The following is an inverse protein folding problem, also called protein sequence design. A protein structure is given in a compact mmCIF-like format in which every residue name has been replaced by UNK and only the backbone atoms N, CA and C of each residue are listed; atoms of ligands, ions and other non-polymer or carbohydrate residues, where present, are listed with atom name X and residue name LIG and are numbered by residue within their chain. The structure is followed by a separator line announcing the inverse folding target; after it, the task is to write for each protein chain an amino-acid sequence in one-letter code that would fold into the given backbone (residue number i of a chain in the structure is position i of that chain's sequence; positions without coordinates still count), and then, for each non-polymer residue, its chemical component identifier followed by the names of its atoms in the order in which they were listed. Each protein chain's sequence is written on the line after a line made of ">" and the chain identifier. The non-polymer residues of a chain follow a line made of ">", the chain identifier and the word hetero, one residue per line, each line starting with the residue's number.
data_IF_802792044359
#
_entry.id   IF_802792044359
#
_cell.length_a   1.000
_cell.length_b   1.000
_cell.length_c   1.000
_cell.angle_alpha   90.00
_cell.angle_beta   90.00
_cell.angle_gamma   90.00
#
_symmetry.space_group_name_H-M   'P 1'
#
loop_
_entity.id
_entity.type
_entity.pdbx_description
1 polymer ?
#
# COMPACT_ATOMS: atom_id res chain seq x y z
N UNK A 1 3.96 -15.06 -5.04
CA UNK A 1 5.31 -14.76 -5.75
C UNK A 1 5.56 -15.18 -6.48
N UNK A 2 6.19 -16.55 -6.96
CA UNK A 2 6.25 -16.98 -7.66
C UNK A 2 5.00 -17.30 -9.02
N UNK A 3 3.99 -16.75 -9.01
CA UNK A 3 3.32 -16.38 -10.45
C UNK A 3 3.47 -15.23 -10.63
N UNK A 4 3.39 -14.47 -10.22
CA UNK A 4 4.24 -12.78 -10.55
C UNK A 4 5.60 -12.05 -10.49
N UNK A 5 6.89 -12.89 -10.89
CA UNK A 5 8.44 -12.79 -10.87
C UNK A 5 8.37 -11.47 -11.19
N UNK A 6 7.79 -10.78 -11.91
CA UNK A 6 8.05 -9.46 -12.29
C UNK A 6 7.46 -8.30 -11.07
N UNK A 7 6.92 -8.63 -10.13
CA UNK A 7 6.57 -7.53 -9.24
C UNK A 7 7.16 -7.47 -8.15
N UNK A 8 7.45 -6.56 -7.00
CA UNK A 8 8.18 -6.43 -6.02
C UNK A 8 7.43 -6.17 -5.04
N UNK A 9 6.21 -5.85 -5.32
CA UNK A 9 5.01 -5.51 -4.14
C UNK A 9 3.62 -6.47 -4.41
N UNK A 10 3.29 -7.41 -3.58
CA UNK A 10 2.27 -8.37 -3.37
C UNK A 10 1.27 -7.66 -2.25
N UNK A 11 -0.05 -7.51 -2.54
CA UNK A 11 -1.19 -7.45 -1.89
C UNK A 11 -2.19 -8.53 -1.88
N UNK A 12 -2.77 -8.32 -0.71
CA UNK A 12 -4.00 -9.54 -0.87
C UNK A 12 -5.20 -8.36 -0.24
N UNK A 13 -6.72 -8.38 -0.40
CA UNK A 13 -7.60 -8.01 0.43
C UNK A 13 -7.83 -8.36 2.28
N UNK A 14 -8.01 -6.93 2.86
CA UNK A 14 -8.60 -6.88 3.60
C UNK A 14 -9.82 -7.04 4.24
N UNK A 15 -10.31 -6.94 5.45
CA UNK A 15 -11.26 -7.08 6.03
C UNK A 15 -11.62 -6.12 7.34
N UNK A 16 -12.15 -5.20 7.41
CA UNK A 16 -11.90 -4.04 8.60
C UNK A 16 -13.27 -4.43 9.21
N UNK A 17 -13.03 -4.82 10.83
CA UNK A 17 -13.81 -4.88 11.52
C UNK A 17 -13.98 -3.71 12.35
N UNK A 18 -15.20 -3.04 12.24
CA UNK A 18 -15.80 -1.54 13.31
C UNK A 18 -15.91 -2.50 14.34
N UNK A 19 -16.06 -1.10 15.71
CA UNK A 19 -16.49 -1.04 16.60
C UNK A 19 -17.83 -1.93 17.24
N UNK A 20 -18.59 -1.62 16.49
CA UNK A 20 -19.82 -2.20 16.24
C UNK A 20 -20.15 -3.59 15.88
N UNK A 21 -19.16 -4.32 15.22
CA UNK A 21 -19.57 -5.66 14.69
C UNK A 21 -19.45 -5.40 13.11
N UNK A 22 -19.68 -4.18 12.60
CA UNK A 22 -19.71 -4.29 10.95
C UNK A 22 -18.43 -4.26 10.32
N UNK A 23 -18.84 -5.06 9.31
CA UNK A 23 -17.25 -5.49 8.58
C UNK A 23 -17.55 -4.56 7.19
N UNK A 24 -16.45 -4.39 6.53
CA UNK A 24 -16.14 -3.81 4.90
C UNK A 24 -14.82 -4.43 4.59
N UNK A 25 -15.00 -4.93 3.29
CA UNK A 25 -13.68 -5.71 2.58
C UNK A 25 -13.03 -4.21 1.97
N UNK A 26 -11.30 -4.33 1.84
CA UNK A 26 -10.88 -3.46 1.06
C UNK A 26 -11.74 -3.71 -0.47
N UNK A 27 -11.43 -2.43 -1.51
CA UNK A 27 -11.51 -2.34 -2.55
C UNK A 27 -10.71 -3.68 -3.35
N UNK A 28 -11.10 -4.20 -4.51
CA UNK A 28 -10.95 -5.70 -4.89
C UNK A 28 -11.22 -4.73 -6.35
N UNK A 29 -10.33 -5.48 -7.36
CA UNK A 29 -10.53 -5.65 -8.71
C UNK A 29 -11.61 -7.16 -9.49
N UNK A 30 -12.06 -6.83 -10.27
CA UNK A 30 -12.92 -7.84 -11.01
C UNK A 30 -12.54 -8.88 -11.39
N UNK A 31 -11.20 -8.87 -11.54
CA UNK A 31 -10.11 -10.31 -11.40
C UNK A 31 -9.50 -10.99 -10.41
N UNK A 32 -9.97 -12.02 -10.14
CA UNK A 32 -9.30 -12.33 -8.53
C UNK A 32 -7.98 -12.48 -8.45
N UNK A 33 -7.19 -12.61 -9.10
CA UNK A 33 -5.57 -12.33 -8.62
C UNK A 33 -5.04 -11.76 -10.44
N UNK A 34 -3.91 -10.71 -9.91
CA UNK A 34 -3.80 -9.81 -10.99
C UNK A 34 -1.97 -9.67 -11.07
N UNK A 35 -1.79 -8.62 -11.60
CA UNK A 35 -0.26 -7.70 -11.21
C UNK A 35 -0.90 -6.44 -12.29
N UNK A 36 -1.10 -5.59 -11.47
CA UNK A 36 -1.36 -4.38 -12.04
C UNK A 36 -0.02 -3.97 -12.83
N UNK A 37 0.31 -3.44 -13.73
CA UNK A 37 1.50 -2.53 -14.58
C UNK A 37 2.44 -1.55 -13.40
N UNK A 38 1.44 -0.39 -12.60
CA UNK A 38 1.58 0.37 -12.13
C UNK A 38 0.91 0.91 -10.49
N UNK A 39 1.78 0.97 -9.28
CA UNK A 39 1.23 0.87 -8.10
C UNK A 39 0.80 2.17 -7.93
N UNK A 40 0.67 3.12 -8.85
CA UNK A 40 0.50 4.74 -8.99
C UNK A 40 -1.23 4.56 -9.51
N UNK A 41 -1.55 3.45 -10.54
CA UNK A 41 -3.28 3.09 -10.25
C UNK A 41 -3.51 2.96 -9.32
N UNK A 42 -3.08 2.13 -8.48
CA UNK A 42 -3.74 1.87 -7.22
C UNK A 42 -4.42 3.19 -6.34
N UNK A 43 -4.00 4.26 -6.49
CA UNK A 43 -4.24 5.74 -6.05
C UNK A 43 -5.84 5.91 -6.60
N UNK A 44 -5.57 5.73 -7.75
CA UNK A 44 -7.29 5.95 -8.35
C UNK A 44 -8.45 5.02 -7.98
N UNK A 45 -7.84 3.79 -7.16
CA UNK A 45 -8.74 2.48 -7.24
C UNK A 45 -9.26 3.04 -5.32
N UNK A 46 -8.66 4.06 -4.74
CA UNK A 46 -9.04 4.10 -3.37
C UNK A 46 -7.72 3.56 -2.29
N UNK A 47 -7.64 4.48 -1.57
CA UNK A 47 -6.47 4.45 -0.55
C UNK A 47 -6.47 2.75 0.29
N UNK A 48 -7.76 2.22 0.64
CA UNK A 48 -7.65 0.92 0.93
C UNK A 48 -6.88 -0.58 0.48
N UNK A 49 -6.32 -0.43 -0.93
CA UNK A 49 -5.80 -1.24 -1.86
C UNK A 49 -5.10 -1.50 -1.44
N UNK A 50 -3.80 -0.73 -1.31
CA UNK A 50 -2.43 -1.30 -0.75
C UNK A 50 -2.40 -0.90 0.80
N UNK A 51 -2.49 -1.75 1.70
CA UNK A 51 -1.92 -1.72 3.21
C UNK A 51 -0.88 -2.61 3.54
N UNK A 52 -0.57 -1.74 5.12
CA UNK A 52 0.86 -2.53 5.88
C UNK A 52 0.35 -3.92 5.66
N UNK A 53 -0.51 -4.26 6.61
CA UNK A 53 -0.36 -6.20 6.87
C UNK A 53 -1.28 -6.57 6.12
N UNK A 54 -1.91 -6.41 5.26
CA UNK A 54 -2.04 -6.83 3.94
C UNK A 54 -0.63 -6.69 2.71
N UNK A 55 0.19 -6.35 2.86
CA UNK A 55 1.14 -6.22 1.71
C UNK A 55 2.41 -6.76 2.67
N UNK A 56 3.44 -7.68 1.15
CA UNK A 56 4.27 -7.81 1.42
C UNK A 56 5.16 -7.21 0.27
N UNK A 57 6.75 -7.46 0.39
CA UNK A 57 7.06 -6.90 -0.70
C UNK A 57 8.58 -8.07 -0.52
N UNK A 58 9.14 -7.98 -1.99
CA UNK A 58 10.84 -8.62 -1.97
C UNK A 58 11.76 -7.95 -0.66
N UNK A 59 13.02 -8.92 -0.40
CA UNK A 59 13.41 -8.49 0.67
C UNK A 59 14.60 -7.23 -0.35
N UNK A 60 14.70 -8.28 -1.35
CA UNK A 60 15.88 -7.37 -2.39
C UNK A 60 15.54 -5.99 -3.06
N UNK A 61 14.14 -5.94 -2.89
CA UNK A 61 14.01 -4.09 -3.51
C UNK A 61 13.36 -3.52 -2.38
N UNK A 62 13.05 -3.99 -1.04
CA UNK A 62 12.79 -3.05 0.05
C UNK A 62 14.57 -2.72 0.78
N UNK A 63 15.77 -3.37 0.57
CA UNK A 63 17.00 -2.93 0.66
C UNK A 63 17.32 -2.08 -0.34
N UNK A 64 17.01 -2.01 -1.73
CA UNK A 64 17.61 -1.00 -2.34
C UNK A 64 16.43 0.60 -2.62
N UNK A 65 15.23 0.30 -2.16
CA UNK A 65 14.39 1.49 -1.94
C UNK A 65 15.28 1.73 -0.49
N UNK A 66 15.64 1.61 0.16
CA UNK A 66 16.16 2.05 1.73
C UNK A 66 15.32 2.31 2.87
N UNK A 67 14.61 1.02 2.90
CA UNK A 67 13.87 0.33 4.35
C UNK A 67 12.71 1.87 4.77
N UNK A 68 12.60 2.05 5.93
CA UNK A 68 11.81 2.93 6.24
C UNK A 68 12.13 4.22 6.79
N UNK A 69 12.29 5.19 6.45
CA UNK A 69 12.61 6.53 6.71
C UNK A 69 12.95 6.89 8.74
N UNK A 70 13.47 7.17 9.00
CA UNK A 70 13.75 7.44 10.33
C UNK A 70 13.49 9.09 10.48
N UNK A 71 12.36 9.38 11.41
CA UNK A 71 12.19 10.65 12.05
C UNK A 71 10.38 11.03 11.55
N UNK A 72 10.03 10.22 10.23
CA UNK A 72 8.88 9.90 9.46
C UNK A 72 7.90 9.48 11.13
N UNK A 73 6.65 10.36 11.13
CA UNK A 73 5.67 9.71 11.76
C UNK A 73 4.47 9.31 11.63
N UNK A 74 3.91 9.50 10.06
CA UNK A 74 2.94 9.48 9.35
C UNK A 74 3.31 8.75 7.95
N UNK A 75 2.51 8.19 7.51
CA UNK A 75 2.93 7.57 6.02
C UNK A 75 4.21 7.00 5.88
N UNK A 76 4.77 6.49 7.13
CA UNK A 76 5.92 6.05 6.23
C UNK A 76 5.69 4.71 5.44
N UNK A 77 5.01 3.86 5.35
CA UNK A 77 4.68 2.79 4.41
C UNK A 77 3.72 3.47 3.55
N UNK A 78 3.49 4.47 2.85
CA UNK A 78 3.27 5.40 1.96
C UNK A 78 4.43 5.49 1.21
N UNK A 79 5.25 6.49 2.16
CA UNK A 79 6.36 6.57 1.47
C UNK A 79 7.31 5.15 1.02
N UNK A 80 7.36 4.15 1.61
CA UNK A 80 7.83 2.92 1.30
C UNK A 80 7.76 2.62 -0.04
N UNK A 81 6.17 2.06 0.23
CA UNK A 81 5.50 1.88 -1.20
C UNK A 81 5.66 2.86 -2.42
N UNK A 82 6.17 3.72 -2.83
CA UNK A 82 6.43 5.16 -3.16
C UNK A 82 7.88 4.72 -4.10
N UNK A 83 8.57 4.72 -3.44
CA UNK A 83 10.42 4.43 -3.55
C UNK A 83 10.29 3.23 -4.00
N UNK A 84 9.80 1.86 -3.78
CA UNK A 84 9.15 0.59 -4.44
C UNK A 84 8.97 1.33 -5.62
N UNK A 85 7.83 1.60 -5.94
CA UNK A 85 7.26 1.36 -7.17
C UNK A 85 8.12 2.54 -8.21
N UNK A 86 9.02 3.44 -7.86
CA UNK A 86 10.19 4.31 -8.45
C UNK A 86 10.72 2.95 -8.98
N UNK A 87 11.18 1.99 -8.12
CA UNK A 87 12.14 0.77 -8.61
C UNK A 87 11.56 0.21 -9.71
N UNK A 88 10.54 -0.19 -9.48
CA UNK A 88 9.55 -1.59 -10.02
C UNK A 88 8.12 -1.33 -9.93
N UNK A 89 7.26 -0.34 -11.15
CA UNK A 89 6.01 -0.13 -10.76
C UNK A 89 4.93 -1.41 -10.67
N UNK A 90 5.33 -2.46 -10.79
CA UNK A 90 4.23 -3.84 -10.85
C UNK A 90 3.87 -4.46 -9.54
N UNK A 91 2.43 -4.22 -9.29
CA UNK A 91 1.94 -4.77 -7.54
C UNK A 91 1.11 -5.96 -8.57
N UNK A 92 1.71 -7.10 -7.74
CA UNK A 92 0.82 -8.37 -7.91
C UNK A 92 -0.23 -8.46 -6.51
N UNK A 93 -1.34 -8.55 -7.30
CA UNK A 93 -2.94 -8.93 -6.13
C UNK A 93 -3.59 -9.83 -6.04
N UNK A 94 -3.70 -10.28 -5.04
CA UNK A 94 -4.94 -11.23 -5.02
C UNK A 94 -5.87 -10.88 -4.23
N UNK A 95 -7.13 -10.95 -4.75
CA UNK A 95 -8.91 -10.11 -4.24
C UNK A 95 -9.21 -11.16 -3.24
N UNK A 96 -8.47 -12.48 -2.39
CA UNK A 96 -8.79 -12.97 -1.61
C UNK A 96 -8.29 -12.20 -0.14
N UNK A 97 -9.22 -12.12 0.32
CA UNK A 97 -9.11 -11.76 2.33
C UNK A 97 -7.90 -12.69 3.11
N UNK A 98 -6.71 -12.29 3.39
CA UNK A 98 -5.80 -12.70 4.20
C UNK A 98 -5.70 -12.26 5.55
N UNK A 99 -5.82 -10.63 5.51
CA UNK A 99 -5.91 -9.85 6.72
C UNK A 99 -7.36 -9.22 7.75
N UNK A 100 -7.72 -9.58 9.18
CA UNK A 100 -8.12 -8.62 9.76
C UNK A 100 -7.97 -7.72 9.76
N UNK A 101 -7.89 -6.52 9.92
CA UNK A 101 -7.58 -4.80 10.60
C UNK A 101 -9.44 -4.78 11.85
N UNK A 102 -8.93 -5.06 13.03
CA UNK A 102 -9.91 -4.55 14.07
C UNK A 102 -9.67 -3.28 14.24
N UNK A 103 -10.62 -2.10 13.70
CA UNK A 103 -10.84 -0.90 13.96
C UNK A 103 -11.29 -0.25 15.37
N UNK A 104 -11.65 -1.59 16.17
CA UNK A 104 -12.59 -1.19 17.60
C UNK A 104 -11.40 -1.79 18.25
N UNK A 105 -10.05 -1.65 18.37
CA UNK A 105 -8.86 -2.21 19.45
C UNK A 105 -8.75 -0.32 19.94
N UNK A 106 -8.11 -0.65 20.90
CA UNK A 106 -8.26 0.69 21.89
C UNK A 106 -7.23 1.53 21.73
N UNK A 107 -5.73 0.75 20.89
CA UNK A 107 -4.76 1.47 20.72
C UNK A 107 -4.71 1.78 19.07
N UNK A 108 -5.45 2.24 18.71
CA UNK A 108 -5.89 2.76 17.29
C UNK A 108 -5.17 3.69 16.44
N UNK A 109 -3.88 4.06 15.65
CA UNK A 109 -3.20 5.04 15.78
C UNK A 109 -4.36 6.00 15.01
N UNK A 110 -5.44 5.63 14.05
CA UNK A 110 -6.21 7.13 13.98
C UNK A 110 -7.29 7.57 14.97
N UNK A 111 -7.17 7.12 16.03
CA UNK A 111 -7.82 8.07 17.36
C UNK A 111 -6.87 9.12 18.08
N UNK A 112 -5.50 8.67 17.43
CA UNK A 112 -4.59 9.28 18.28
C UNK A 112 -4.08 10.83 17.38
N UNK A 113 -4.14 10.29 15.59
CA UNK A 113 -3.84 11.93 15.25
C UNK A 113 -4.66 12.12 14.29
N UNK A 114 -5.27 13.66 14.53
CA UNK A 114 -6.53 14.20 13.90
C UNK A 114 -5.79 14.90 12.72
N UNK A 115 -4.81 15.25 12.26
CA UNK A 115 -4.42 15.21 10.96
C UNK A 115 -2.92 15.06 11.25
N UNK A 116 -2.91 14.18 9.28
CA UNK A 116 -1.49 13.39 9.33
C UNK A 116 -1.45 13.94 7.45
N UNK A 117 -0.10 14.44 7.54
CA UNK A 117 0.56 15.04 6.75
C UNK A 117 1.69 13.98 6.48
N UNK A 118 1.47 12.99 5.32
CA UNK A 118 2.89 12.27 4.92
C UNK A 118 3.42 12.88 4.09
N UNK A 119 4.17 13.97 4.20
CA UNK A 119 5.24 14.59 3.81
C UNK A 119 6.01 14.23 2.37
N UNK A 120 7.00 12.75 3.35
CA UNK A 120 8.22 12.15 2.45
C UNK A 120 6.97 11.92 1.25
N UNK A 121 6.03 10.70 1.53
CA UNK A 121 4.86 10.48 0.34
C UNK A 121 4.72 11.41 -0.42
N UNK A 122 4.13 12.95 -0.39
CA UNK A 122 3.40 13.67 -1.31
C UNK A 122 5.02 14.06 -2.11
N UNK A 123 6.19 14.29 -1.22
CA UNK A 123 7.02 14.69 -2.51
C UNK A 123 7.28 13.59 -3.50
N UNK A 124 7.11 12.31 -2.93
CA UNK A 124 7.57 11.25 -3.76
C UNK A 124 6.64 11.26 -4.96
N UNK A 125 5.15 11.83 -4.66
CA UNK A 125 3.88 11.42 -5.26
C UNK A 125 4.30 12.69 -6.55
N UNK A 126 4.54 14.15 -6.30
CA UNK A 126 4.69 15.29 -6.54
C UNK A 126 5.43 15.01 -8.27
N UNK A 127 6.98 14.18 -7.49
CA UNK A 127 7.98 13.96 -8.57
C UNK A 127 7.61 13.17 -9.26
N UNK A 128 7.06 12.09 -9.23
CA UNK A 128 6.13 11.05 -10.13
C UNK A 128 5.16 11.63 -11.08
N UNK A 129 4.35 12.79 -10.08
CA UNK A 129 3.41 13.40 -11.71
C UNK A 129 4.11 14.42 -12.71
N UNK A 130 5.51 15.11 -12.42
CA UNK A 130 6.28 15.46 -13.16
C UNK A 130 6.84 14.37 -14.16
N UNK A 131 7.18 13.26 -13.96
CA UNK A 131 8.26 12.37 -14.95
C UNK A 131 7.74 11.98 -15.83
N UNK A 132 8.15 12.56 -17.16
CA UNK A 132 7.79 12.28 -18.82
C UNK A 132 7.78 10.63 -19.12
N UNK A 133 9.03 10.27 -18.51
CA UNK A 133 8.95 8.99 -18.80
C UNK A 133 7.45 7.32 -18.53
N UNK A 134 6.47 7.93 -17.83
CA UNK A 134 5.13 7.47 -17.58
C UNK A 134 3.81 8.34 -17.84
N UNK A 135 3.73 8.68 -18.94
CA UNK A 135 2.64 9.66 -19.52
C UNK A 135 2.63 8.20 -20.86
#
# INVERSE_FOLDING_TARGET
>A
MQKYPQSDIFVTAYRIIYANGRCKESRRLPQANGCLPSYWETLGKGYDFVWTSATTVRRTALLVAGEFRLGEKIGQDLDLWARLARNNPCVAYASRVCVDYNRGAEANARTRVKVAYAKAFMEDLEEELKNPNHS
#
